data_IF_611123259324
#
_entry.id   IF_611123259324
#
_cell.length_a   1.000
_cell.length_b   1.000
_cell.length_c   1.000
_cell.angle_alpha   90.00
_cell.angle_beta   90.00
_cell.angle_gamma   90.00
#
_symmetry.space_group_name_H-M   'P 1'
#
loop_
_entity.id
_entity.type
_entity.pdbx_description
1 polymer ?
#
# COMPACT_ATOMS: atom_id res chain seq x y z
N UNK A 1 -18.76 1.65 2.45
CA UNK A 1 -17.18 1.18 2.36
C UNK A 1 -16.46 2.72 3.04
N UNK A 2 -15.38 1.89 3.62
CA UNK A 2 -14.93 3.23 4.58
C UNK A 2 -13.50 3.63 3.35
N UNK A 3 -13.97 4.90 2.86
CA UNK A 3 -12.53 5.34 1.96
C UNK A 3 -11.30 5.41 2.17
N UNK A 4 -10.12 5.66 1.62
CA UNK A 4 -8.77 5.49 1.81
C UNK A 4 -8.52 6.70 3.13
N UNK A 5 -7.75 6.96 3.83
CA UNK A 5 -7.48 8.26 4.31
C UNK A 5 -6.14 8.24 5.25
N UNK A 6 -5.46 9.08 5.45
CA UNK A 6 -4.00 9.17 6.42
C UNK A 6 -4.68 8.82 7.69
N UNK A 7 -5.38 8.96 8.05
CA UNK A 7 -5.98 8.87 9.79
C UNK A 7 -6.24 7.21 9.71
N UNK A 8 -6.81 6.36 8.91
CA UNK A 8 -7.61 5.61 8.77
C UNK A 8 -5.88 4.91 8.46
N UNK A 9 -5.36 4.89 7.97
CA UNK A 9 -4.12 4.20 6.92
C UNK A 9 -2.64 4.15 9.18
N UNK A 10 -3.05 5.24 9.22
CA UNK A 10 -1.98 5.67 10.92
C UNK A 10 -2.30 4.41 11.56
N UNK A 11 -4.18 4.50 11.81
CA UNK A 11 -5.05 3.66 12.70
C UNK A 11 -5.13 2.02 12.56
N UNK A 12 -5.17 1.61 11.25
CA UNK A 12 -5.27 0.29 11.00
C UNK A 12 -4.24 -0.53 11.01
N UNK A 13 -4.22 -1.27 11.94
CA UNK A 13 -3.14 -2.50 12.29
C UNK A 13 -2.52 -2.89 11.24
N UNK A 14 -2.27 -4.52 10.59
CA UNK A 14 -1.92 -5.41 9.60
C UNK A 14 -1.56 -5.21 8.42
N UNK A 15 -3.28 -4.58 7.55
CA UNK A 15 -3.36 -4.42 6.18
C UNK A 15 -3.86 -2.70 6.30
N UNK A 16 -3.57 -2.48 4.88
CA UNK A 16 -4.36 -0.79 4.65
C UNK A 16 -3.10 0.43 4.16
N UNK A 17 -1.82 -0.02 3.46
CA UNK A 17 -1.16 1.62 3.53
C UNK A 17 -1.32 1.76 1.90
N UNK A 18 -2.93 1.88 1.41
CA UNK A 18 -2.93 1.73 -0.05
C UNK A 18 -3.95 2.46 -0.54
N UNK A 19 -3.71 3.66 -0.87
CA UNK A 19 -4.92 4.45 -2.27
C UNK A 19 -5.24 3.24 -3.08
N UNK A 20 -6.41 3.45 -3.59
CA UNK A 20 -6.67 2.59 -4.72
C UNK A 20 -6.49 3.32 -5.62
N UNK A 21 -5.29 3.14 -6.04
CA UNK A 21 -4.89 3.70 -7.66
C UNK A 21 -5.46 4.57 -8.08
N UNK A 22 -4.89 5.60 -7.82
CA UNK A 22 -5.31 7.15 -7.94
C UNK A 22 -5.52 7.32 -9.54
N UNK A 23 -6.64 7.07 -10.00
CA UNK A 23 -6.61 7.37 -11.93
C UNK A 23 -6.94 8.86 -11.87
N UNK A 24 -7.12 9.88 -11.24
CA UNK A 24 -7.86 11.09 -11.16
C UNK A 24 -7.42 12.22 -10.66
N UNK A 25 -6.90 11.90 -9.36
CA UNK A 25 -6.71 13.36 -8.26
C UNK A 25 -5.87 13.20 -7.19
N UNK A 26 -4.52 13.12 -7.68
CA UNK A 26 -3.24 12.92 -7.37
C UNK A 26 -3.17 14.18 -6.27
N UNK A 27 -3.74 15.37 -6.53
CA UNK A 27 -3.81 16.76 -5.85
C UNK A 27 -4.60 16.87 -4.71
N UNK A 28 -5.66 16.14 -4.22
CA UNK A 28 -6.78 15.41 -3.22
C UNK A 28 -6.12 14.48 -2.61
N UNK A 29 -5.32 13.82 -3.00
CA UNK A 29 -4.59 12.39 -1.97
C UNK A 29 -3.19 13.45 -1.76
N UNK A 30 -2.42 14.22 -2.16
CA UNK A 30 -1.65 15.43 -1.50
C UNK A 30 -1.79 15.82 -0.58
N UNK A 31 -3.44 16.96 -0.72
CA UNK A 31 -3.83 17.27 0.38
C UNK A 31 -3.97 16.80 1.54
N UNK A 32 -4.60 15.78 1.30
CA UNK A 32 -4.97 14.38 2.59
C UNK A 32 -3.55 14.44 3.39
N UNK A 33 -2.59 14.22 2.86
CA UNK A 33 -1.89 13.58 3.37
C UNK A 33 -0.82 14.53 3.60
N UNK A 34 -1.00 15.94 3.35
CA UNK A 34 -0.03 16.95 3.82
C UNK A 34 -1.26 17.74 5.15
N UNK A 35 -2.15 17.54 4.77
CA UNK A 35 -3.16 18.26 6.37
C UNK A 35 -3.19 17.26 7.83
N UNK A 36 -2.79 15.66 7.33
CA UNK A 36 -2.20 14.98 7.94
C UNK A 36 -0.95 15.27 8.69
N UNK A 37 -0.04 15.84 8.44
CA UNK A 37 1.36 16.39 8.90
C UNK A 37 2.04 15.09 8.27
N UNK A 38 1.73 14.23 6.88
CA UNK A 38 3.06 13.17 6.41
C UNK A 38 3.77 14.16 5.59
N UNK A 39 4.80 13.40 5.50
CA UNK A 39 5.89 13.52 3.80
C UNK A 39 5.20 12.79 2.60
N UNK A 40 5.34 14.03 1.61
CA UNK A 40 4.63 13.63 0.50
C UNK A 40 5.82 13.67 -0.72
N UNK A 41 6.22 12.62 -1.01
CA UNK A 41 7.36 11.86 -2.04
C UNK A 41 6.15 12.17 -3.34
N UNK A 42 6.67 12.10 -4.87
CA UNK A 42 6.44 11.70 -5.95
C UNK A 42 7.18 11.74 -7.20
N UNK A 43 7.35 10.02 -7.82
CA UNK A 43 8.07 10.03 -8.94
C UNK A 43 6.74 9.75 -10.14
N UNK A 44 6.87 10.46 -10.95
CA UNK A 44 6.35 10.03 -12.31
C UNK A 44 7.20 9.51 -13.15
N UNK A 45 8.19 10.35 -13.32
CA UNK A 45 9.70 9.46 -14.48
C UNK A 45 10.53 8.87 -14.43
N UNK A 46 10.81 7.77 -14.38
CA UNK A 46 12.04 6.91 -14.02
C UNK A 46 13.48 7.69 -14.14
N UNK A 47 13.82 8.32 -14.96
CA UNK A 47 14.96 8.98 -15.38
C UNK A 47 14.99 10.25 -14.40
N UNK A 48 14.30 11.38 -14.09
CA UNK A 48 13.75 12.30 -13.58
C UNK A 48 13.62 12.12 -11.91
N UNK A 49 12.83 10.95 -11.98
CA UNK A 49 12.58 10.66 -10.22
C UNK A 49 12.99 9.95 -9.95
N UNK A 50 14.09 9.02 -10.08
CA UNK A 50 15.09 7.88 -9.17
C UNK A 50 15.79 8.74 -8.26
N UNK A 51 15.89 9.78 -7.97
CA UNK A 51 16.51 10.27 -6.86
C UNK A 51 15.35 10.37 -5.80
N UNK A 52 13.91 10.42 -6.41
CA UNK A 52 12.92 10.29 -4.96
C UNK A 52 12.98 9.27 -4.28
N UNK A 53 12.82 8.22 -5.26
CA UNK A 53 12.78 6.33 -4.70
C UNK A 53 13.74 6.10 -4.45
N UNK A 54 14.83 6.65 -4.60
CA UNK A 54 15.83 6.40 -3.27
C UNK A 54 16.07 6.58 -2.08
N UNK A 55 15.64 8.40 -2.07
CA UNK A 55 15.57 9.10 -0.98
C UNK A 55 14.48 8.65 0.14
N UNK A 56 13.27 8.20 -0.66
CA UNK A 56 12.13 7.61 0.35
C UNK A 56 12.54 5.61 0.78
N UNK A 57 13.53 5.36 -0.12
CA UNK A 57 14.22 4.19 0.20
C UNK A 57 15.42 4.29 1.56
N UNK A 58 15.91 5.29 1.30
CA UNK A 58 16.94 5.49 2.41
C UNK A 58 15.93 6.02 3.74
N UNK A 59 14.73 6.38 3.60
CA UNK A 59 14.05 6.45 5.09
C UNK A 59 13.86 5.22 5.63
N UNK A 60 13.01 4.77 4.60
CA UNK A 60 13.02 2.99 5.26
C UNK A 60 14.22 2.19 5.82
N UNK A 61 15.03 2.42 5.04
CA UNK A 61 16.37 1.09 5.25
C UNK A 61 17.18 2.01 6.73
N UNK A 62 17.21 3.59 6.97
CA UNK A 62 17.35 4.43 8.04
C UNK A 62 16.57 3.87 9.49
N UNK A 63 15.28 3.64 9.26
CA UNK A 63 14.00 3.22 10.18
C UNK A 63 14.13 1.97 10.61
N UNK A 64 14.52 0.92 9.80
CA UNK A 64 14.60 -0.28 9.86
C UNK A 64 15.92 -0.48 10.42
N UNK A 65 16.59 0.50 10.37
CA UNK A 65 18.18 -0.49 10.62
C UNK A 65 18.17 0.19 12.43
N UNK A 66 17.39 1.42 12.39
CA UNK A 66 17.12 1.88 14.00
C UNK A 66 16.27 1.08 14.97
N UNK A 67 15.32 0.49 14.36
CA UNK A 67 14.28 -0.45 14.49
C UNK A 67 13.39 0.99 14.79
N UNK A 68 12.99 1.36 14.24
CA UNK A 68 11.76 2.73 14.56
C UNK A 68 10.43 2.35 14.61
N UNK A 69 10.29 2.26 15.68
CA UNK A 69 8.58 1.63 16.04
C UNK A 69 7.78 2.30 15.50
N UNK A 70 6.61 1.94 14.74
CA UNK A 70 5.69 2.43 13.92
C UNK A 70 4.58 3.97 14.93
N UNK A 71 4.40 4.52 14.62
CA UNK A 71 3.64 5.61 15.00
C UNK A 71 4.88 6.08 16.02
N UNK A 72 6.03 6.41 16.09
CA UNK A 72 6.44 6.96 17.25
C UNK A 72 6.65 8.40 17.04
N UNK A 73 6.49 9.06 17.91
CA UNK A 73 6.12 10.53 18.52
C UNK A 73 7.26 11.27 17.53
N UNK A 74 6.75 12.19 17.07
CA UNK A 74 7.70 13.36 16.15
C UNK A 74 8.32 12.55 15.07
N UNK A 75 7.54 11.17 14.42
CA UNK A 75 8.56 10.46 13.38
C UNK A 75 7.09 11.11 12.52
N UNK A 76 7.43 11.80 11.34
CA UNK A 76 6.29 11.79 10.14
C UNK A 76 6.26 10.86 9.62
N UNK A 77 4.74 9.95 9.22
CA UNK A 77 4.48 8.94 8.22
C UNK A 77 5.35 9.50 6.70
N UNK A 78 5.62 8.92 5.97
CA UNK A 78 6.04 9.14 4.30
C UNK A 78 5.26 8.61 3.28
N UNK A 79 4.64 9.11 2.28
CA UNK A 79 3.46 8.59 1.05
C UNK A 79 4.78 9.07 0.10
N UNK A 80 4.88 8.09 -0.71
CA UNK A 80 5.52 8.02 -1.81
C UNK A 80 4.35 7.63 -3.16
N UNK A 81 4.06 8.27 -3.94
CA UNK A 81 3.32 7.97 -5.01
C UNK A 81 4.42 7.86 -6.07
N UNK A 82 3.50 6.83 -6.94
CA UNK A 82 4.26 6.48 -8.22
C UNK A 82 3.10 6.58 -9.36
N UNK A 83 3.51 7.34 -10.49
CA UNK A 83 3.08 7.68 -11.57
C UNK A 83 2.86 6.46 -12.54
N UNK A 84 2.59 6.51 -13.83
CA UNK A 84 2.77 5.62 -14.59
C UNK A 84 3.73 4.84 -15.47
N UNK A 85 4.89 5.62 -15.29
CA UNK A 85 6.04 5.86 -16.35
C UNK A 85 7.14 5.27 -15.37
N UNK A 86 7.11 4.86 -14.26
CA UNK A 86 7.75 4.34 -13.47
C UNK A 86 7.33 2.49 -13.10
N UNK A 87 8.53 2.26 -13.80
CA UNK A 87 8.51 0.43 -13.21
C UNK A 87 7.98 0.37 -12.04
N UNK A 88 6.82 -0.21 -11.79
CA UNK A 88 5.84 -0.76 -10.83
C UNK A 88 7.35 -2.23 -9.85
N UNK A 89 8.02 -2.55 -10.43
CA UNK A 89 8.79 -3.90 -9.71
C UNK A 89 9.79 -3.17 -9.45
N UNK A 90 10.38 -2.17 -9.82
CA UNK A 90 11.79 -1.52 -9.13
C UNK A 90 11.67 -2.62 -7.64
N UNK A 91 13.24 -2.68 -7.89
CA UNK A 91 13.31 -3.61 -6.36
C UNK A 91 13.55 -1.89 -4.67
N UNK A 92 13.25 -1.22 -5.43
CA UNK A 92 12.78 -0.69 -4.16
C UNK A 92 12.01 0.07 -3.77
N UNK A 93 10.60 -0.19 -4.66
CA UNK A 93 8.93 -0.14 -4.64
C UNK A 93 8.72 -1.35 -4.11
N UNK A 94 9.37 -2.43 -4.25
CA UNK A 94 8.85 -3.88 -3.49
C UNK A 94 9.45 -4.25 -2.24
N UNK A 95 10.79 -3.45 -1.82
CA UNK A 95 11.07 -3.24 -0.27
C UNK A 95 9.84 -2.50 0.39
N UNK A 96 10.10 -1.32 -0.39
CA UNK A 96 8.99 -0.33 0.54
C UNK A 96 7.46 -0.92 0.64
N UNK A 97 6.54 -1.63 -0.39
CA UNK A 97 6.30 -2.69 -0.23
C UNK A 97 5.87 -3.34 0.71
N UNK A 98 6.63 -4.39 0.90
CA UNK A 98 6.84 -5.40 2.22
C UNK A 98 7.60 -4.37 3.65
N UNK A 99 8.04 -3.62 3.78
CA UNK A 99 8.58 -2.88 4.94
C UNK A 99 8.18 -2.07 5.09
N UNK A 100 7.51 -1.10 4.15
CA UNK A 100 7.49 0.36 4.47
C UNK A 100 6.49 0.62 5.53
N UNK A 101 5.41 0.08 5.84
CA UNK A 101 4.38 -0.47 6.97
C UNK A 101 4.63 -0.16 8.59
N UNK A 102 5.98 -1.04 8.50
CA UNK A 102 6.35 -1.49 9.91
C UNK A 102 7.34 -0.20 10.08
N UNK A 103 7.54 0.62 9.21
CA UNK A 103 8.54 1.65 9.53
C UNK A 103 7.69 3.34 8.77
N UNK A 104 6.42 2.97 8.93
CA UNK A 104 5.85 4.68 8.69
C UNK A 104 6.63 4.86 6.97
N UNK A 105 6.69 3.97 5.96
CA UNK A 105 6.77 4.33 4.88
C UNK A 105 5.23 3.46 4.18
N UNK A 106 4.72 4.25 3.17
CA UNK A 106 3.83 4.31 2.82
C UNK A 106 3.89 4.51 1.40
N UNK A 107 2.98 3.65 0.14
CA UNK A 107 3.34 3.56 -1.77
C UNK A 107 2.11 3.77 -1.78
N UNK A 108 1.87 4.67 -2.83
CA UNK A 108 0.92 5.00 -3.76
C UNK A 108 1.21 4.32 -5.37
N UNK A 109 0.63 3.84 -6.19
CA UNK A 109 0.96 3.39 -6.91
C UNK A 109 -0.44 3.51 -8.11
N UNK A 110 0.03 4.07 -9.03
CA UNK A 110 -1.30 4.32 -10.40
C UNK A 110 -1.57 3.24 -10.83
N UNK A 111 -3.05 3.54 -11.15
CA UNK A 111 -4.37 2.49 -11.65
C UNK A 111 -3.63 2.27 -13.10
N UNK A 112 -2.80 2.63 -14.11
CA UNK A 112 -2.04 1.92 -15.11
C UNK A 112 -1.43 0.98 -14.80
N UNK A 113 -0.82 0.33 -13.52
CA UNK A 113 0.04 -0.67 -13.28
C UNK A 113 -0.96 -2.01 -12.41
N UNK A 114 -2.41 -1.65 -12.51
CA UNK A 114 -3.62 -2.34 -11.89
C UNK A 114 -3.44 -3.84 -12.79
N UNK A 115 -3.28 -3.54 -14.64
CA UNK A 115 -3.57 -4.45 -15.17
C UNK A 115 -2.31 -5.23 -15.16
N UNK A 116 -1.20 -5.18 -15.02
CA UNK A 116 0.51 -5.62 -14.95
C UNK A 116 0.54 -6.13 -14.05
N UNK A 117 0.42 -5.92 -12.50
CA UNK A 117 0.59 -6.38 -11.16
C UNK A 117 -0.07 -7.78 -10.89
N UNK A 118 -1.07 -7.72 -11.15
CA UNK A 118 -1.64 -9.25 -10.95
C UNK A 118 -1.28 -10.38 -11.49
N UNK A 119 -0.62 -10.56 -12.32
CA UNK A 119 -0.24 -11.29 -13.39
C UNK A 119 1.00 -11.66 -13.20
N UNK A 120 1.88 -11.48 -12.51
CA UNK A 120 3.57 -12.01 -12.09
C UNK A 120 3.92 -12.81 -10.99
N UNK A 121 4.07 -13.99 -10.83
CA UNK A 121 4.33 -14.81 -9.87
C UNK A 121 5.17 -15.05 -8.81
N UNK A 122 6.25 -13.93 -9.15
CA UNK A 122 7.38 -13.46 -8.49
C UNK A 122 7.05 -12.42 -7.20
N UNK A 123 5.24 -12.18 -7.48
CA UNK A 123 5.61 -10.51 -6.35
C UNK A 123 4.99 -11.05 -5.20
N UNK A 124 5.09 -10.57 -3.91
CA UNK A 124 4.56 -10.47 -3.04
C UNK A 124 3.00 -10.38 -3.11
N UNK A 125 2.46 -10.91 -2.25
CA UNK A 125 0.55 -10.83 -2.13
C UNK A 125 0.72 -9.33 -1.53
N UNK A 126 1.29 -8.89 -0.96
CA UNK A 126 1.46 -7.44 -0.46
C UNK A 126 1.64 -5.97 -1.89
N UNK A 127 1.88 -6.51 -2.83
CA UNK A 127 2.48 -5.79 -3.98
C UNK A 127 0.84 -5.66 -4.85
N UNK A 128 0.47 -6.90 -5.06
CA UNK A 128 -0.73 -7.02 -5.49
C UNK A 128 -1.99 -6.35 -4.87
N UNK A 129 -1.62 -6.92 -3.76
CA UNK A 129 -2.86 -5.69 -2.51
C UNK A 129 -2.71 -3.91 -2.72
N UNK A 130 -1.42 -3.75 -2.92
CA UNK A 130 -1.42 -2.13 -2.67
C UNK A 130 -1.99 -1.84 -4.17
N UNK A 131 -1.60 -2.16 -5.46
CA UNK A 131 -2.05 -1.89 -6.88
C UNK A 131 -4.16 -2.49 -6.92
N UNK A 132 -4.55 -3.56 -6.04
CA UNK A 132 -6.05 -4.01 -6.10
C UNK A 132 -6.32 -2.74 -5.25
N UNK A 133 -6.07 -2.42 -4.34
CA UNK A 133 -7.35 -1.66 -3.30
C UNK A 133 -7.70 -2.67 -2.75
N UNK A 134 -7.00 -2.75 -0.92
CA UNK A 134 -8.01 -3.66 -0.33
C UNK A 134 -9.44 -2.82 -0.01
N UNK A 135 -9.47 -1.83 -0.04
CA UNK A 135 -11.00 -0.90 0.64
C UNK A 135 -11.42 -0.98 -0.52
N UNK A 136 -11.51 -1.28 -2.19
CA UNK A 136 -12.10 -1.73 -3.37
C UNK A 136 -12.93 -3.22 -2.71
N UNK A 137 -12.53 -4.21 -2.35
CA UNK A 137 -12.75 -5.40 -2.13
C UNK A 137 -14.23 -5.64 -1.45
N UNK A 138 -14.77 -4.94 -1.12
CA UNK A 138 -16.31 -5.09 -0.20
C UNK A 138 -17.25 -5.64 -0.89
N UNK A 139 -17.31 -7.09 -0.77
CA UNK A 139 -18.35 -8.04 -1.40
C UNK A 139 -18.83 -8.06 -2.62
N UNK A 140 -18.11 -9.12 -3.15
CA UNK A 140 -18.96 -10.11 -4.13
C UNK A 140 -17.95 -11.80 -3.83
N UNK A 141 -18.26 -12.19 -3.04
CA UNK A 141 -18.22 -13.69 -3.68
C UNK A 141 -17.87 -14.37 -2.41
N UNK A 142 -18.40 -14.47 -1.18
CA UNK A 142 -18.96 -15.18 -0.05
C UNK A 142 -19.91 -16.10 -0.61
N UNK A 143 -19.63 -17.21 -1.45
CA UNK A 143 -20.17 -17.90 -1.70
C UNK A 143 -19.88 -19.09 -2.36
N UNK A 144 -18.91 -19.76 -1.64
CA UNK A 144 -18.66 -21.47 -2.12
C UNK A 144 -18.01 -21.71 -0.85
N UNK A 145 -18.51 -22.26 0.43
CA UNK A 145 -18.34 -23.33 1.15
C UNK A 145 -18.56 -24.24 0.44
N UNK A 146 -17.15 -24.85 -0.14
CA UNK A 146 -17.37 -26.46 -0.58
C UNK A 146 -17.32 -27.36 0.84
N UNK A 147 -17.77 -28.35 0.42
CA UNK A 147 -18.55 -29.16 1.07
C UNK A 147 -18.07 -29.91 2.32
N UNK A 148 -18.17 -30.05 3.76
CA UNK A 148 -18.56 -31.14 4.52
C UNK A 148 -19.48 -31.33 5.18
N UNK A 149 -20.59 -31.75 4.87
CA UNK A 149 -21.60 -32.64 5.57
C UNK A 149 -21.30 -33.37 6.47
N UNK A 150 -21.13 -32.53 7.83
CA UNK A 150 -21.15 -33.36 9.45
C UNK A 150 -22.63 -33.61 9.40
N UNK A 151 -23.03 -35.07 9.14
CA UNK A 151 -24.43 -35.71 9.73
C UNK A 151 -24.06 -35.66 11.29
N UNK A 152 -24.35 -34.79 12.09
CA UNK A 152 -24.47 -35.39 13.83
C UNK A 152 -26.41 -35.63 13.86
N UNK A 153 -26.46 -37.29 14.12
CA UNK A 153 -27.69 -37.88 14.04
C UNK A 153 -28.44 -36.65 15.60
N UNK A 154 -30.18 -36.73 15.57
CA UNK A 154 -30.73 -36.53 16.58
C UNK A 154 -30.65 -37.70 17.71
N UNK A 155 -30.10 -37.27 19.25
CA UNK A 155 -30.68 -38.61 19.58
C UNK A 155 -32.07 -38.19 19.86
N UNK A 156 -32.83 -39.36 20.34
CA UNK A 156 -34.16 -39.28 20.60
C UNK A 156 -33.72 -39.93 22.14
#
# INVERSE_FOLDING_TARGET
>A
MQAWSPRTAAQAGPAHTWIPSWSSDIAQLRTAVKAAGWQWYIAERVRRDASVVAAVSDVLTRRARHQTPRNMPGQPHVLLAIGPDVPWNLPELMRIALLGRAHDVHLAVSAAHRTSAGRHHHYPIEFVDNITGWYSRGRKGQHLVHGRRLHFGRNE
#
